data_IF_344527625584
#
_entry.id   IF_344527625584
#
_cell.length_a   1.000
_cell.length_b   1.000
_cell.length_c   1.000
_cell.angle_alpha   90.00
_cell.angle_beta   90.00
_cell.angle_gamma   90.00
#
_symmetry.space_group_name_H-M   'P 1'
#
loop_
_entity.id
_entity.type
_entity.pdbx_description
1 polymer ?
#
# COMPACT_ATOMS: atom_id res chain seq x y z
N UNK A 1 12.54 -19.84 -9.88
CA UNK A 1 12.23 -21.37 -9.74
C UNK A 1 11.65 -22.14 -10.35
N UNK A 2 10.43 -22.29 -10.12
CA UNK A 2 9.15 -23.03 -11.26
C UNK A 2 9.98 -22.77 -12.57
N UNK A 3 9.60 -21.59 -13.04
CA UNK A 3 9.83 -21.26 -14.23
C UNK A 3 11.17 -22.13 -14.72
N UNK A 4 12.50 -21.64 -13.83
CA UNK A 4 13.26 -22.08 -14.44
C UNK A 4 13.26 -24.02 -14.25
N UNK A 5 13.03 -24.40 -13.70
CA UNK A 5 12.32 -26.25 -13.75
C UNK A 5 11.41 -26.55 -14.40
N UNK A 6 10.96 -25.50 -15.15
CA UNK A 6 10.00 -26.03 -16.46
C UNK A 6 10.51 -25.69 -17.64
N UNK A 7 11.81 -25.18 -17.51
CA UNK A 7 12.44 -24.84 -18.67
C UNK A 7 12.17 -23.98 -19.80
N UNK A 8 11.66 -22.75 -19.09
CA UNK A 8 11.33 -21.52 -19.30
C UNK A 8 12.48 -20.36 -19.26
N UNK A 9 12.72 -19.86 -20.14
CA UNK A 9 13.78 -18.66 -20.60
C UNK A 9 13.58 -17.64 -19.21
N UNK A 10 15.22 -18.02 -18.17
CA UNK A 10 14.68 -17.37 -17.33
C UNK A 10 16.33 -16.25 -16.74
N UNK A 11 16.49 -14.98 -16.80
CA UNK A 11 17.36 -14.52 -16.54
C UNK A 11 17.51 -13.96 -15.51
N UNK A 12 17.64 -12.51 -14.70
CA UNK A 12 17.42 -12.24 -13.54
C UNK A 12 16.02 -12.59 -13.11
N UNK A 13 14.69 -12.68 -14.10
CA UNK A 13 13.87 -12.68 -13.95
C UNK A 13 13.04 -13.78 -15.03
N UNK A 14 11.43 -13.60 -15.61
CA UNK A 14 11.15 -14.73 -16.11
C UNK A 14 11.10 -13.49 -17.26
N UNK A 15 11.81 -14.33 -18.63
CA UNK A 15 12.09 -13.63 -20.03
C UNK A 15 10.59 -13.30 -20.27
N UNK A 16 9.92 -12.54 -20.79
CA UNK A 16 8.70 -11.98 -21.77
C UNK A 16 8.64 -10.98 -22.70
N UNK A 17 7.90 -11.20 -23.82
CA UNK A 17 7.77 -10.34 -24.92
C UNK A 17 6.82 -9.37 -24.66
N UNK A 18 6.38 -8.78 -25.51
CA UNK A 18 5.53 -7.51 -25.20
C UNK A 18 4.29 -7.77 -25.14
N UNK A 19 3.62 -8.82 -25.19
CA UNK A 19 2.74 -9.41 -24.92
C UNK A 19 2.17 -10.26 -23.43
N UNK A 20 3.55 -10.13 -22.57
CA UNK A 20 4.06 -10.97 -21.38
C UNK A 20 3.99 -12.48 -21.49
N UNK A 21 4.03 -13.15 -22.91
CA UNK A 21 4.10 -14.46 -23.01
C UNK A 21 5.45 -14.85 -22.53
N UNK A 22 5.93 -15.69 -22.33
CA UNK A 22 6.78 -16.32 -21.80
C UNK A 22 7.77 -17.16 -23.14
N UNK A 23 8.88 -18.11 -23.07
CA UNK A 23 9.77 -18.72 -24.01
C UNK A 23 8.51 -19.86 -24.10
N UNK A 24 7.32 -20.15 -23.22
CA UNK A 24 6.04 -20.67 -24.08
C UNK A 24 5.20 -19.69 -24.49
N UNK A 25 4.49 -20.19 -25.72
CA UNK A 25 3.79 -19.14 -26.01
C UNK A 25 1.98 -19.52 -25.13
N UNK A 26 1.76 -20.83 -24.84
CA UNK A 26 1.03 -21.13 -23.87
C UNK A 26 0.68 -20.39 -22.54
N UNK A 27 2.12 -20.34 -22.21
CA UNK A 27 2.45 -19.83 -20.71
C UNK A 27 2.84 -18.02 -20.63
N UNK A 28 2.05 -17.38 -19.78
CA UNK A 28 2.51 -15.92 -19.44
C UNK A 28 2.68 -15.41 -18.18
N UNK A 29 3.47 -14.83 -17.96
CA UNK A 29 3.54 -14.20 -16.73
C UNK A 29 4.08 -13.10 -16.81
N UNK A 30 3.24 -12.30 -15.12
CA UNK A 30 3.08 -11.04 -14.65
C UNK A 30 3.64 -10.81 -13.42
N UNK A 31 3.67 -9.50 -13.03
CA UNK A 31 4.67 -9.54 -11.61
C UNK A 31 5.51 -9.20 -11.80
N UNK A 32 6.39 -8.90 -10.55
CA UNK A 32 7.88 -8.50 -10.18
C UNK A 32 9.08 -9.89 -10.30
N UNK A 33 8.43 -10.73 -10.95
CA UNK A 33 9.15 -11.98 -11.34
C UNK A 33 9.41 -11.63 -13.27
N UNK A 34 9.05 -10.65 -13.70
CA UNK A 34 8.78 -10.59 -15.22
C UNK A 34 9.90 -9.87 -15.45
N UNK A 35 10.99 -10.11 -16.39
CA UNK A 35 11.94 -9.65 -16.89
C UNK A 35 11.38 -9.42 -18.66
N UNK A 36 11.50 -7.63 -18.85
CA UNK A 36 10.40 -7.66 -20.21
C UNK A 36 11.73 -6.23 -20.22
N UNK A 37 11.94 -6.60 -21.70
CA UNK A 37 13.15 -6.03 -22.62
C UNK A 37 14.32 -6.01 -21.68
N UNK A 38 15.03 -6.75 -20.85
CA UNK A 38 15.92 -6.55 -19.88
C UNK A 38 15.69 -5.72 -18.67
N UNK A 39 14.73 -4.94 -18.47
CA UNK A 39 13.81 -4.47 -17.02
C UNK A 39 12.70 -5.69 -16.44
N UNK A 40 13.65 -4.88 -15.24
CA UNK A 40 12.89 -5.75 -13.87
C UNK A 40 12.32 -4.49 -13.19
N UNK A 41 10.40 -4.69 -12.75
CA UNK A 41 10.23 -3.78 -12.11
C UNK A 41 9.55 -4.46 -10.72
N UNK A 42 10.02 -3.57 -9.57
CA UNK A 42 9.45 -3.29 -8.39
C UNK A 42 8.70 -3.12 -7.83
N UNK A 43 7.77 -2.45 -8.53
CA UNK A 43 6.45 -1.66 -8.58
C UNK A 43 4.99 -1.94 -9.12
N UNK A 44 3.98 -1.74 -7.88
CA UNK A 44 2.83 -2.38 -8.26
C UNK A 44 2.13 -1.77 -9.77
N UNK A 45 2.70 -0.25 -10.18
CA UNK A 45 1.79 0.12 -10.57
C UNK A 45 2.13 -0.92 -12.75
N UNK A 46 3.43 -0.93 -12.98
CA UNK A 46 3.86 -2.01 -14.17
C UNK A 46 3.43 -3.34 -13.67
N UNK A 47 2.99 -3.71 -12.56
CA UNK A 47 1.92 -5.14 -12.63
C UNK A 47 0.77 -4.46 -12.77
N UNK A 48 -0.12 -3.85 -12.96
CA UNK A 48 -1.18 -3.15 -13.63
C UNK A 48 -1.26 -3.46 -15.06
N UNK A 49 0.11 -2.14 -15.41
CA UNK A 49 -0.17 -2.55 -17.00
C UNK A 49 0.20 -3.93 -17.52
N UNK A 50 1.15 -4.43 -17.17
CA UNK A 50 1.11 -6.02 -17.34
C UNK A 50 -0.23 -6.88 -17.51
N UNK A 51 -0.87 -6.75 -16.47
CA UNK A 51 -2.09 -7.76 -16.31
C UNK A 51 -2.80 -7.23 -17.03
N UNK A 52 -3.35 -5.96 -17.31
CA UNK A 52 -4.38 -5.25 -18.64
C UNK A 52 -3.56 -6.03 -20.15
N UNK A 53 -2.63 -5.89 -20.55
CA UNK A 53 -2.30 -6.49 -21.79
C UNK A 53 -2.31 -8.13 -21.55
N UNK A 54 -2.02 -8.65 -20.61
CA UNK A 54 -2.50 -10.13 -20.73
C UNK A 54 -4.21 -10.32 -20.65
N UNK A 55 -4.96 -9.38 -20.08
CA UNK A 55 -6.18 -10.10 -19.85
C UNK A 55 -6.73 -9.58 -20.96
N UNK A 56 -6.07 -8.55 -21.97
CA UNK A 56 -6.74 -8.23 -23.40
C UNK A 56 -6.33 -9.22 -24.16
N UNK A 57 -5.23 -10.06 -24.05
CA UNK A 57 -4.65 -10.89 -25.23
C UNK A 57 -5.41 -12.18 -24.81
N UNK A 58 -5.81 -12.53 -23.84
CA UNK A 58 -6.52 -13.68 -22.72
C UNK A 58 -7.81 -13.39 -23.58
N UNK A 59 -8.41 -12.49 -23.38
CA UNK A 59 -9.83 -12.57 -23.64
C UNK A 59 -10.32 -11.96 -25.47
N UNK A 60 -8.96 -11.64 -25.77
CA UNK A 60 -9.22 -11.37 -27.53
C UNK A 60 -9.95 -10.01 -27.31
N UNK A 61 -10.18 -9.27 -26.38
CA UNK A 61 -10.47 -7.75 -26.43
C UNK A 61 -9.48 -6.97 -27.07
N UNK A 62 -7.87 -7.39 -27.11
CA UNK A 62 -7.21 -6.58 -27.59
C UNK A 62 -5.65 -7.46 -27.88
N UNK A 63 -5.90 -8.24 -29.41
CA UNK A 63 -5.04 -9.31 -29.47
C UNK A 63 -3.51 -8.84 -29.68
N UNK A 64 -3.68 -7.28 -30.20
CA UNK A 64 -2.46 -6.99 -30.76
C UNK A 64 -2.00 -5.79 -29.26
N UNK A 65 -2.62 -6.02 -27.89
CA UNK A 65 -2.34 -5.34 -26.93
C UNK A 65 -0.64 -6.03 -26.17
N UNK A 66 0.39 -4.78 -26.09
CA UNK A 66 1.50 -4.87 -26.06
C UNK A 66 1.73 -4.18 -24.80
N UNK A 67 3.00 -4.53 -23.81
CA UNK A 67 3.41 -4.00 -22.62
C UNK A 67 4.73 -3.23 -23.15
N UNK A 68 4.78 -1.94 -23.67
CA UNK A 68 6.04 -1.30 -23.87
C UNK A 68 7.24 -1.23 -22.99
N UNK A 69 7.12 -1.14 -21.63
CA UNK A 69 7.37 -0.94 -20.67
C UNK A 69 7.09 0.02 -19.59
N UNK A 70 7.19 0.14 -18.67
CA UNK A 70 6.26 1.17 -17.37
C UNK A 70 7.29 2.56 -17.35
N UNK A 71 6.91 3.92 -17.51
CA UNK A 71 7.65 4.83 -16.58
C UNK A 71 7.48 4.93 -15.42
N UNK A 72 8.46 5.16 -14.26
CA UNK A 72 8.43 5.09 -12.97
C UNK A 72 8.43 6.39 -12.15
N UNK A 73 7.61 6.03 -11.34
CA UNK A 73 7.69 6.85 -9.97
C UNK A 73 7.24 7.01 -8.61
N UNK A 74 7.67 6.91 -7.70
CA UNK A 74 7.82 6.39 -6.52
C UNK A 74 7.42 7.59 -5.74
N UNK A 75 6.72 7.06 -4.65
CA UNK A 75 6.73 8.24 -3.32
C UNK A 75 7.03 7.95 -2.08
N UNK A 76 7.69 8.23 -1.32
CA UNK A 76 8.01 7.42 0.01
C UNK A 76 7.42 8.50 0.90
N UNK A 77 6.68 7.56 2.25
CA UNK A 77 6.60 7.95 2.95
C UNK A 77 7.18 7.74 4.14
N UNK A 78 8.39 7.50 4.60
CA UNK A 78 8.53 6.61 5.97
C UNK A 78 9.30 7.83 6.78
N UNK A 79 9.27 7.73 8.30
CA UNK A 79 9.87 8.57 8.99
C UNK A 79 10.24 10.15 9.08
N UNK A 80 9.18 10.78 8.52
CA UNK A 80 8.76 12.15 8.79
C UNK A 80 9.37 13.05 7.41
N UNK A 81 10.02 11.76 6.70
CA UNK A 81 10.50 12.08 5.00
C UNK A 81 9.49 12.08 4.19
N UNK A 82 9.03 13.34 3.68
CA UNK A 82 8.32 12.88 2.38
C UNK A 82 9.39 13.09 1.44
N UNK A 83 9.22 12.16 0.06
CA UNK A 83 9.85 12.05 -0.73
C UNK A 83 9.56 11.53 -1.91
N UNK A 84 9.40 12.42 -3.26
CA UNK A 84 9.12 11.77 -4.26
C UNK A 84 10.15 11.69 -5.21
N UNK A 85 10.48 10.31 -6.52
CA UNK A 85 10.99 10.45 -7.59
C UNK A 85 10.79 9.51 -8.52
N UNK A 86 10.59 10.74 -10.06
CA UNK A 86 10.32 9.83 -11.28
C UNK A 86 11.04 10.18 -12.12
N UNK A 87 11.38 8.83 -12.89
CA UNK A 87 11.89 9.18 -14.00
C UNK A 87 13.58 9.36 -13.90
N UNK A 88 14.09 10.07 -14.82
CA UNK A 88 15.36 10.30 -14.86
C UNK A 88 16.20 11.14 -13.57
N UNK A 89 16.97 10.50 -13.01
CA UNK A 89 17.76 11.33 -11.80
C UNK A 89 18.99 12.36 -11.96
N UNK A 90 19.56 11.77 -13.18
CA UNK A 90 20.31 12.75 -14.00
C UNK A 90 20.27 13.43 -15.29
N UNK A 91 20.94 14.24 -15.63
CA UNK A 91 20.51 14.61 -17.15
C UNK A 91 21.18 13.48 -18.20
N UNK A 92 20.39 13.05 -18.89
CA UNK A 92 20.70 12.01 -19.72
C UNK A 92 20.96 12.49 -21.42
N UNK A 93 20.57 13.94 -21.51
CA UNK A 93 20.58 14.64 -22.93
C UNK A 93 21.47 15.95 -22.75
N UNK A 94 22.29 16.65 -23.50
CA UNK A 94 22.99 18.18 -23.65
C UNK A 94 21.54 18.61 -23.66
N UNK A 95 20.74 18.47 -24.67
CA UNK A 95 19.33 19.28 -24.41
C UNK A 95 18.57 18.92 -23.19
N UNK A 96 18.74 18.40 -22.01
CA UNK A 96 17.89 18.28 -21.15
C UNK A 96 18.35 19.59 -19.99
N UNK A 97 17.00 20.43 -19.59
CA UNK A 97 16.99 21.79 -18.78
C UNK A 97 16.61 20.85 -17.67
N UNK A 98 17.39 21.60 -16.56
CA UNK A 98 17.57 20.92 -14.88
C UNK A 98 17.04 22.15 -14.33
N UNK A 99 16.15 22.02 -13.58
CA UNK A 99 15.69 22.81 -12.30
C UNK A 99 15.84 22.22 -11.14
N UNK A 100 16.67 23.20 -10.13
CA UNK A 100 17.25 22.81 -8.79
C UNK A 100 16.65 24.02 -7.78
N UNK A 101 15.96 23.66 -6.96
CA UNK A 101 15.49 24.20 -5.33
C UNK A 101 16.25 23.77 -4.31
N UNK A 102 16.57 24.20 -3.57
CA UNK A 102 17.26 24.28 -2.26
C UNK A 102 17.14 25.03 -1.00
N UNK A 103 16.37 24.80 -0.33
CA UNK A 103 17.15 25.22 1.25
C UNK A 103 16.90 24.22 2.16
N UNK A 104 18.45 23.85 2.85
CA UNK A 104 18.64 23.03 3.78
C UNK A 104 18.12 22.93 4.94
N UNK A 105 17.85 24.17 5.68
CA UNK A 105 17.51 24.73 6.72
C UNK A 105 15.98 24.05 6.82
N UNK A 106 15.62 24.30 5.80
CA UNK A 106 14.11 23.83 5.74
C UNK A 106 14.02 22.42 5.44
N UNK A 107 14.97 21.51 5.25
CA UNK A 107 14.74 20.42 4.52
C UNK A 107 14.36 20.06 3.01
N UNK A 108 14.14 21.47 2.40
CA UNK A 108 14.02 21.08 1.55
C UNK A 108 14.68 20.92 0.21
N UNK A 109 14.19 20.00 -0.71
CA UNK A 109 15.18 19.70 -2.02
C UNK A 109 13.79 19.45 -3.39
N UNK A 110 13.68 19.83 -4.43
CA UNK A 110 13.27 19.74 -5.74
C UNK A 110 14.30 19.83 -7.02
N UNK A 111 14.23 18.94 -7.78
CA UNK A 111 14.89 18.88 -8.84
C UNK A 111 13.67 18.61 -9.86
N UNK A 112 14.25 18.97 -11.20
CA UNK A 112 13.05 18.71 -12.03
C UNK A 112 13.88 18.52 -13.71
N UNK A 113 13.83 17.67 -14.52
CA UNK A 113 14.79 17.48 -15.76
C UNK A 113 13.66 17.63 -16.63
N UNK A 114 14.08 18.23 -17.75
CA UNK A 114 12.70 18.95 -18.87
C UNK A 114 13.40 18.52 -20.26
N UNK A 115 12.82 17.95 -20.97
CA UNK A 115 13.23 17.94 -22.40
C UNK A 115 12.00 17.96 -23.23
N UNK A 116 12.34 18.70 -24.17
CA UNK A 116 10.92 18.54 -25.36
C UNK A 116 9.92 19.17 -24.56
N UNK A 117 10.00 20.02 -23.64
CA UNK A 117 9.24 20.74 -22.92
C UNK A 117 8.27 19.62 -21.98
N UNK A 118 8.89 18.61 -21.76
CA UNK A 118 8.23 17.17 -20.71
C UNK A 118 8.98 17.25 -19.59
N UNK A 119 8.73 16.64 -18.16
CA UNK A 119 8.98 16.25 -17.46
C UNK A 119 10.26 14.47 -18.11
N UNK A 120 11.43 14.16 -17.60
CA UNK A 120 12.21 13.36 -17.83
C UNK A 120 12.52 12.81 -16.67
N UNK A 121 12.38 13.80 -15.46
CA UNK A 121 12.44 13.36 -14.04
C UNK A 121 12.19 14.19 -13.04
N UNK A 122 12.02 13.73 -11.78
CA UNK A 122 11.64 14.71 -10.47
C UNK A 122 12.11 14.04 -9.66
N UNK A 123 12.65 14.55 -9.13
CA UNK A 123 13.24 14.59 -7.10
C UNK A 123 12.14 15.22 -6.36
N UNK A 124 11.60 15.35 -5.18
CA UNK A 124 10.84 15.94 -4.64
C UNK A 124 11.22 15.56 -3.09
N UNK A 125 11.69 16.51 -1.81
CA UNK A 125 11.53 16.22 -0.99
C UNK A 125 11.33 17.40 0.30
N UNK A 126 10.86 16.79 0.93
CA UNK A 126 10.43 17.48 2.45
C UNK A 126 8.61 17.87 2.22
N UNK A 127 9.38 18.91 0.96
CA UNK A 127 7.40 19.43 0.73
C UNK A 127 7.51 18.69 -0.97
N UNK A 128 6.27 18.10 -0.92
CA UNK A 128 5.78 16.88 -2.04
C UNK A 128 4.30 17.84 -2.64
N UNK A 129 3.33 18.56 -1.97
CA UNK A 129 2.51 18.80 -2.59
C UNK A 129 1.80 18.71 -3.49
N UNK A 130 3.12 19.23 -4.88
CA UNK A 130 2.71 19.08 -6.00
C UNK A 130 2.94 17.99 -6.83
N UNK A 131 3.57 16.23 -5.84
CA UNK A 131 3.93 15.61 -6.23
C UNK A 131 2.85 15.14 -7.63
N UNK A 132 1.38 14.76 -7.23
CA UNK A 132 0.65 14.21 -7.96
C UNK A 132 0.07 15.11 -9.15
N UNK A 133 0.67 16.47 -9.30
CA UNK A 133 0.30 17.06 -10.51
C UNK A 133 1.47 16.51 -11.44
N UNK A 134 2.76 16.55 -10.95
CA UNK A 134 3.97 16.73 -11.56
C UNK A 134 4.31 14.90 -12.03
N UNK A 135 4.11 14.10 -11.37
CA UNK A 135 3.48 12.94 -11.24
C UNK A 135 2.79 12.49 -12.70
N UNK A 136 1.45 13.46 -12.66
CA UNK A 136 0.26 12.69 -14.14
C UNK A 136 0.83 13.83 -15.18
N UNK A 137 2.15 14.78 -15.00
CA UNK A 137 2.73 15.34 -16.58
C UNK A 137 3.55 14.46 -16.79
N UNK A 138 4.37 13.64 -16.14
CA UNK A 138 5.31 12.96 -16.48
C UNK A 138 5.23 11.71 -17.17
N UNK A 139 4.47 10.75 -16.42
CA UNK A 139 3.05 9.60 -16.90
C UNK A 139 2.56 10.11 -18.03
N UNK A 140 1.93 11.01 -18.34
CA UNK A 140 1.59 11.72 -19.86
C UNK A 140 1.77 12.39 -20.85
N UNK A 141 3.25 12.56 -20.89
CA UNK A 141 3.93 13.21 -21.30
C UNK A 141 3.16 14.48 -21.60
N UNK A 142 2.68 15.46 -20.48
CA UNK A 142 2.11 16.21 -20.52
C UNK A 142 3.09 17.88 -20.58
N UNK A 143 2.52 18.90 -21.58
CA UNK A 143 3.21 19.95 -21.58
C UNK A 143 3.83 20.97 -20.27
N UNK A 144 4.65 21.29 -20.25
CA UNK A 144 4.99 21.85 -18.47
C UNK A 144 4.92 23.74 -19.28
N UNK A 145 4.48 24.43 -18.42
CA UNK A 145 4.24 25.53 -18.14
C UNK A 145 5.65 26.31 -18.45
N UNK A 146 5.50 27.84 -19.29
CA UNK A 146 7.00 28.32 -19.46
C UNK A 146 8.13 28.57 -18.41
N UNK A 147 7.07 29.04 -17.39
CA UNK A 147 7.72 29.20 -15.73
C UNK A 147 7.63 27.81 -14.98
N UNK A 148 8.97 27.22 -15.13
CA UNK A 148 9.00 25.95 -14.26
C UNK A 148 8.81 25.70 -12.96
N UNK A 149 8.41 27.18 -12.16
CA UNK A 149 8.25 27.43 -10.71
C UNK A 149 7.12 26.73 -10.61
N UNK A 150 5.82 27.18 -11.33
CA UNK A 150 5.07 26.63 -11.02
C UNK A 150 4.61 25.00 -11.07
N UNK A 151 5.45 24.55 -11.34
CA UNK A 151 5.61 23.25 -11.22
C UNK A 151 5.93 22.48 -10.31
N UNK A 152 6.49 23.38 -9.93
CA UNK A 152 7.64 22.84 -8.49
C UNK A 152 6.99 24.04 -7.27
N UNK A 153 6.64 24.69 -6.90
CA UNK A 153 5.83 25.39 -6.11
C UNK A 153 4.45 25.85 -6.40
N UNK A 154 3.83 25.83 -5.43
CA UNK A 154 2.36 25.73 -5.52
C UNK A 154 2.43 27.89 -5.83
N UNK A 155 1.42 27.87 -7.15
CA UNK A 155 1.35 29.81 -7.17
C UNK A 155 0.43 29.73 -6.23
N UNK A 156 1.23 30.75 -5.38
CA UNK A 156 0.55 31.87 -4.73
C UNK A 156 -0.65 32.39 -4.93
N UNK A 157 -1.65 31.82 -4.59
CA UNK A 157 -3.08 32.51 -5.28
C UNK A 157 -3.76 31.23 -6.13
N UNK A 158 -4.19 30.33 -5.53
CA UNK A 158 -5.55 29.78 -5.89
C UNK A 158 -6.10 28.89 -7.38
N UNK A 159 -4.62 28.98 -7.93
CA UNK A 159 -4.93 28.43 -8.97
C UNK A 159 -4.51 27.02 -9.07
N UNK A 160 -4.68 25.93 -8.60
CA UNK A 160 -4.11 24.74 -9.27
C UNK A 160 -4.00 24.44 -11.26
N UNK A 161 -2.85 24.16 -11.14
CA UNK A 161 -2.78 24.27 -12.57
C UNK A 161 -3.21 22.94 -13.50
N UNK A 162 -4.08 21.95 -12.41
CA UNK A 162 -5.03 21.08 -12.83
C UNK A 162 -5.72 21.05 -11.87
N UNK A 163 -7.15 21.63 -12.08
CA UNK A 163 -8.11 21.06 -11.20
C UNK A 163 -8.55 19.37 -11.46
N UNK A 164 -8.76 18.76 -10.56
CA UNK A 164 -8.98 17.24 -10.55
C UNK A 164 -10.16 17.30 -11.02
N UNK A 165 -11.46 18.00 -11.38
CA UNK A 165 -12.92 17.90 -12.33
C UNK A 165 -12.11 17.93 -14.09
N UNK A 166 -10.77 18.51 -14.03
CA UNK A 166 -10.49 18.57 -15.74
C UNK A 166 -9.55 17.64 -16.14
N UNK A 167 -9.24 16.42 -15.34
CA UNK A 167 -8.51 15.50 -15.34
C UNK A 167 -9.25 14.38 -16.52
N UNK A 168 -8.68 13.80 -17.27
CA UNK A 168 -9.35 12.69 -18.45
C UNK A 168 -9.72 11.81 -17.62
N UNK A 169 -10.87 11.11 -18.02
CA UNK A 169 -10.96 9.57 -17.36
C UNK A 169 -10.13 8.64 -17.44
N UNK A 170 -9.33 8.43 -18.04
CA UNK A 170 -8.63 7.52 -18.31
C UNK A 170 -7.36 7.82 -17.52
N UNK A 171 -7.31 9.32 -16.46
CA UNK A 171 -6.56 9.15 -15.21
C UNK A 171 -5.92 8.51 -14.42
N UNK A 172 -4.72 8.29 -14.01
CA UNK A 172 -4.70 7.02 -12.87
C UNK A 172 -4.38 7.88 -11.55
N UNK A 173 -5.29 7.70 -11.00
CA UNK A 173 -5.71 8.43 -9.80
C UNK A 173 -5.08 7.77 -8.50
N UNK A 174 -4.89 6.04 -8.38
CA UNK A 174 -4.73 5.04 -6.92
C UNK A 174 -3.43 4.25 -7.74
N UNK A 175 -2.35 4.93 -7.23
CA UNK A 175 -1.06 3.71 -8.31
C UNK A 175 -1.46 2.67 -8.26
N UNK A 176 -1.35 2.29 -6.28
CA UNK A 176 -1.57 1.42 -5.35
C UNK A 176 -2.48 0.30 -6.00
N UNK A 177 -3.64 0.51 -6.15
CA UNK A 177 -5.06 0.07 -6.94
C UNK A 177 -5.24 -0.09 -7.79
N UNK A 178 -5.24 0.81 -8.93
CA UNK A 178 -4.90 0.74 -10.21
C UNK A 178 -6.23 1.55 -10.56
N UNK A 179 -6.80 2.59 -10.10
CA UNK A 179 -8.05 3.32 -10.00
C UNK A 179 -7.82 4.41 -10.30
N UNK A 180 -8.68 4.46 -11.72
CA UNK A 180 -8.39 5.70 -12.58
C UNK A 180 -9.51 6.92 -11.87
N UNK A 181 -9.30 7.77 -13.03
CA UNK A 181 -10.54 8.95 -12.34
C UNK A 181 -11.83 8.09 -12.84
N UNK A 182 -12.23 7.63 -14.01
CA UNK A 182 -13.78 7.14 -14.22
C UNK A 182 -14.36 6.07 -13.34
N UNK A 183 -13.31 5.18 -13.05
CA UNK A 183 -14.12 4.35 -11.44
C UNK A 183 -14.53 5.25 -10.48
N UNK A 184 -13.57 6.29 -9.82
CA UNK A 184 -14.05 6.68 -8.64
C UNK A 184 -15.29 7.82 -9.56
N UNK A 185 -15.77 8.49 -10.40
CA UNK A 185 -17.15 9.10 -10.77
C UNK A 185 -18.41 8.05 -10.94
N UNK A 186 -17.58 6.97 -11.41
CA UNK A 186 -18.73 5.92 -11.05
C UNK A 186 -19.03 5.36 -9.66
N UNK A 187 -18.22 5.12 -9.16
CA UNK A 187 -18.44 5.08 -7.60
C UNK A 187 -19.50 6.47 -7.24
N UNK A 188 -19.14 7.27 -7.19
CA UNK A 188 -19.87 8.41 -6.89
C UNK A 188 -21.35 8.62 -7.77
N UNK A 189 -21.57 8.24 -9.14
CA UNK A 189 -22.76 8.40 -9.34
C UNK A 189 -23.53 7.29 -9.38
N UNK A 190 -23.26 5.85 -9.86
CA UNK A 190 -23.89 4.94 -9.46
C UNK A 190 -23.71 3.99 -8.10
N UNK A 191 -22.82 4.13 -7.12
CA UNK A 191 -22.97 3.67 -5.74
C UNK A 191 -23.42 4.62 -4.75
N UNK A 192 -23.31 6.15 -5.04
CA UNK A 192 -23.82 7.21 -4.18
C UNK A 192 -22.59 7.31 -3.22
N UNK A 193 -21.49 7.37 -3.60
CA UNK A 193 -20.06 7.17 -2.88
C UNK A 193 -19.67 8.72 -2.87
N UNK A 194 -20.32 9.34 -1.63
CA UNK A 194 -20.06 11.29 -1.44
C UNK A 194 -18.28 11.37 -0.57
N UNK A 195 -17.79 10.44 0.33
CA UNK A 195 -15.99 10.63 0.80
C UNK A 195 -15.41 9.83 0.26
N UNK A 196 -14.33 10.06 0.71
CA UNK A 196 -13.15 9.47 0.59
C UNK A 196 -13.03 7.79 0.82
N UNK A 197 -13.56 7.47 1.88
CA UNK A 197 -13.71 6.54 2.71
C UNK A 197 -14.78 5.80 2.02
N UNK A 198 -15.91 6.29 1.62
CA UNK A 198 -16.68 5.53 0.55
C UNK A 198 -16.10 5.27 -0.77
N UNK A 199 -15.56 6.30 -1.47
CA UNK A 199 -15.06 5.54 -2.63
C UNK A 199 -13.62 4.33 -1.85
N UNK A 200 -13.04 4.44 -0.88
CA UNK A 200 -11.79 3.78 -0.79
C UNK A 200 -12.99 1.99 -0.57
N UNK A 201 -13.76 2.50 0.18
CA UNK A 201 -14.74 1.37 0.47
C UNK A 201 -14.69 0.77 -0.62
N UNK A 202 -15.10 1.07 -1.70
CA UNK A 202 -15.91 0.61 -3.09
C UNK A 202 -14.62 0.10 -4.54
N UNK A 203 -13.63 1.09 -4.29
CA UNK A 203 -12.50 0.86 -5.40
C UNK A 203 -11.25 0.62 -5.07
N UNK A 204 -11.26 0.94 -3.19
CA UNK A 204 -9.90 0.11 -2.70
C UNK A 204 -8.91 1.47 -2.41
N UNK A 205 -9.24 2.58 -3.51
CA UNK A 205 -8.30 3.59 -3.72
C UNK A 205 -8.42 4.61 -2.44
N UNK A 206 -6.85 5.13 -2.38
CA UNK A 206 -6.97 5.65 -0.71
C UNK A 206 -6.63 4.63 0.42
N UNK A 207 -6.87 3.12 0.45
CA UNK A 207 -6.23 1.71 1.63
C UNK A 207 -5.03 1.57 1.48
N UNK A 208 -3.95 1.96 0.55
CA UNK A 208 -2.82 1.40 -0.26
C UNK A 208 -1.53 2.26 1.06
N UNK A 209 -1.06 3.26 0.20
CA UNK A 209 -0.12 4.32 0.60
C UNK A 209 -0.76 5.30 1.26
N UNK A 210 -2.05 5.68 0.83
CA UNK A 210 -3.07 6.68 0.99
C UNK A 210 -2.79 8.18 0.51
N UNK A 211 -1.59 8.00 -0.56
CA UNK A 211 -1.11 9.39 -1.29
C UNK A 211 -2.49 10.00 -2.42
N UNK A 212 -3.26 9.24 -2.86
CA UNK A 212 -4.22 9.63 -3.78
C UNK A 212 -5.70 10.38 -2.78
N UNK A 213 -5.50 10.72 -1.83
CA UNK A 213 -6.74 10.48 -0.70
C UNK A 213 -7.21 11.64 -1.14
N UNK A 214 -6.23 12.94 -0.96
CA UNK A 214 -6.15 14.84 -1.59
C UNK A 214 -6.62 14.32 -2.77
N UNK A 215 -6.82 14.15 -3.92
CA UNK A 215 -7.10 13.81 -5.08
C UNK A 215 -8.28 13.38 -5.12
N UNK A 216 -8.83 12.27 -4.62
CA UNK A 216 -9.95 11.39 -4.34
C UNK A 216 -10.95 13.10 -4.19
N UNK A 217 -10.47 14.06 -2.87
CA UNK A 217 -11.44 14.78 -2.24
C UNK A 217 -12.08 15.74 -3.18
N UNK A 218 -10.60 15.88 -3.93
CA UNK A 218 -10.89 17.13 -5.01
C UNK A 218 -11.87 16.85 -6.45
N UNK A 219 -11.91 15.11 -6.55
CA UNK A 219 -12.57 14.90 -7.78
C UNK A 219 -14.09 15.00 -6.95
N UNK A 220 -14.37 14.63 -5.67
CA UNK A 220 -15.34 14.37 -5.36
C UNK A 220 -16.34 15.46 -4.79
N UNK A 221 -15.29 16.68 -4.93
CA UNK A 221 -15.59 17.80 -4.63
C UNK A 221 -16.32 18.70 -5.89
N UNK A 222 -15.53 17.81 -7.08
CA UNK A 222 -15.47 18.43 -8.66
C UNK A 222 -17.17 18.24 -9.18
N UNK A 223 -16.85 16.82 -8.56
CA UNK A 223 -17.80 15.94 -9.64
C UNK A 223 -19.46 16.19 -8.36
N UNK A 224 -19.32 16.57 -6.92
CA UNK A 224 -20.86 16.99 -6.56
C UNK A 224 -20.86 18.83 -5.98
N UNK A 225 -20.03 19.23 -5.78
CA UNK A 225 -19.57 21.05 -5.31
C UNK A 225 -19.52 20.50 -3.48
N UNK A 226 -19.61 19.30 -3.20
CA UNK A 226 -19.40 19.47 -1.48
C UNK A 226 -18.22 17.80 -1.64
N UNK A 227 -17.36 17.67 -0.53
CA UNK A 227 -17.15 16.47 -0.29
C UNK A 227 -18.02 16.54 0.87
N UNK A 228 -18.48 15.24 1.18
CA UNK A 228 -19.28 14.22 1.95
C UNK A 228 -18.19 14.77 3.33
N UNK A 229 -18.99 14.78 4.06
CA UNK A 229 -18.11 14.36 5.53
C UNK A 229 -18.59 13.34 6.10
N UNK A 230 -17.41 12.27 6.19
CA UNK A 230 -17.80 10.97 6.78
C UNK A 230 -17.00 11.14 8.16
N UNK A 231 -17.09 11.36 9.16
CA UNK A 231 -16.77 11.58 10.51
C UNK A 231 -16.13 10.36 11.04
N UNK A 232 -16.33 8.98 10.47
CA UNK A 232 -15.66 8.00 10.91
C UNK A 232 -14.09 7.98 10.09
N UNK A 233 -14.00 9.10 9.11
CA UNK A 233 -12.75 8.85 8.86
C UNK A 233 -11.50 9.24 10.04
N UNK A 234 -11.80 10.09 11.10
CA UNK A 234 -11.22 10.67 11.64
C UNK A 234 -11.42 9.64 13.13
N UNK A 235 -12.17 8.89 12.95
CA UNK A 235 -11.71 7.87 14.43
C UNK A 235 -10.93 7.21 14.45
N UNK A 236 -10.09 7.19 15.68
CA UNK A 236 -9.10 6.19 15.71
C UNK A 236 -9.44 4.91 15.76
N UNK A 237 -10.44 3.81 16.17
CA UNK A 237 -10.83 2.86 15.51
C UNK A 237 -12.19 2.92 15.31
N UNK A 238 -13.03 1.81 13.86
CA UNK A 238 -14.12 1.76 13.10
C UNK A 238 -15.09 2.08 14.46
N UNK A 239 -14.75 1.20 15.44
CA UNK A 239 -16.09 0.64 16.67
C UNK A 239 -16.65 1.46 17.71
N UNK A 240 -15.62 2.79 17.45
CA UNK A 240 -15.72 3.88 18.59
C UNK A 240 -15.59 5.36 17.97
N UNK A 241 -17.14 6.15 18.33
CA UNK A 241 -17.15 7.45 17.27
C UNK A 241 -16.16 8.50 17.89
N UNK A 242 -15.15 8.11 17.95
CA UNK A 242 -14.03 9.42 18.76
C UNK A 242 -13.00 9.43 17.86
N UNK A 243 -11.83 10.61 17.60
CA UNK A 243 -10.81 10.89 17.43
C UNK A 243 -9.58 10.45 17.94
N UNK A 244 -8.55 10.30 17.83
CA UNK A 244 -7.45 10.37 19.06
C UNK A 244 -7.09 10.80 20.06
N UNK A 245 -7.56 12.06 19.72
CA UNK A 245 -7.33 12.92 20.68
C UNK A 245 -8.38 12.91 22.14
N UNK A 246 -9.67 12.92 21.50
CA UNK A 246 -10.70 12.75 22.18
C UNK A 246 -11.12 11.20 23.00
N UNK A 247 -10.83 10.51 22.03
CA UNK A 247 -10.52 9.09 22.49
C UNK A 247 -10.11 9.50 24.30
N UNK A 248 -8.56 9.54 23.70
CA UNK A 248 -7.88 9.88 24.78
C UNK A 248 -8.05 10.59 26.12
N UNK A 249 -8.97 11.35 25.89
CA UNK A 249 -9.38 12.73 26.68
C UNK A 249 -10.58 11.73 27.58
N UNK A 250 -11.07 10.72 27.03
CA UNK A 250 -12.62 10.47 27.59
C UNK A 250 -12.11 9.05 28.50
N UNK A 251 -11.14 8.14 27.44
CA UNK A 251 -10.38 6.87 28.55
C UNK A 251 -9.65 7.53 29.99
N UNK A 252 -8.91 8.68 30.01
CA UNK A 252 -8.37 9.24 31.09
C UNK A 252 -9.59 9.76 32.20
N UNK A 253 -10.71 10.86 31.35
CA UNK A 253 -11.15 11.47 32.37
C UNK A 253 -12.11 10.00 32.84
N UNK A 254 -12.65 9.37 32.33
CA UNK A 254 -13.27 8.40 33.14
C UNK A 254 -12.67 7.05 33.35
N UNK A 255 -11.42 6.86 33.43
CA UNK A 255 -10.33 5.88 34.26
C UNK A 255 -10.88 4.27 33.62
N UNK A 256 -11.11 4.87 31.86
CA UNK A 256 -11.03 3.04 31.53
C UNK A 256 -9.92 2.72 31.22
N UNK A 257 -10.00 1.14 31.90
CA UNK A 257 -8.60 0.42 32.13
C UNK A 257 -9.04 -0.75 30.89
N UNK A 258 -9.80 -1.17 30.45
CA UNK A 258 -10.28 -2.85 29.72
C UNK A 258 -10.93 -2.16 28.40
N UNK A 259 -10.21 -2.95 27.66
CA UNK A 259 -11.33 -2.71 26.29
C UNK A 259 -12.99 -2.73 26.13
N UNK A 260 -13.52 -3.79 26.97
CA UNK A 260 -14.44 -4.06 27.02
C UNK A 260 -15.02 -2.54 28.16
N UNK A 261 -14.20 -2.06 29.04
CA UNK A 261 -15.05 -0.73 29.66
C UNK A 261 -14.92 0.45 28.14
N UNK A 262 -14.10 0.67 27.61
CA UNK A 262 -13.81 1.33 25.89
C UNK A 262 -15.45 1.22 25.62
N UNK A 263 -16.07 -0.24 24.90
CA UNK A 263 -17.26 -0.33 24.30
C UNK A 263 -18.29 0.13 24.66
N UNK A 264 -18.13 -0.07 26.23
CA UNK A 264 -19.52 0.05 27.43
C UNK A 264 -19.79 1.40 27.58
N UNK A 265 -18.79 2.23 27.44
CA UNK A 265 -18.77 3.61 28.16
C UNK A 265 -19.03 4.49 26.73
N UNK A 266 -18.25 3.77 25.56
CA UNK A 266 -17.69 4.72 24.68
C UNK A 266 -18.48 4.49 22.96
N UNK A 267 -19.16 3.21 23.11
CA UNK A 267 -19.85 2.03 22.22
C UNK A 267 -21.43 1.83 22.73
N UNK A 268 -21.87 2.37 23.69
CA UNK A 268 -22.93 1.70 24.29
C UNK A 268 -23.19 0.69 24.26
N UNK A 269 -22.34 -0.22 25.04
CA UNK A 269 -21.91 -1.64 24.87
C UNK A 269 -22.00 -2.72 23.55
N UNK A 270 -21.63 -1.88 22.08
CA UNK A 270 -21.36 -2.47 20.82
C UNK A 270 -19.93 -2.85 20.86
N UNK A 271 -19.43 -4.30 21.12
CA UNK A 271 -17.99 -4.30 20.42
C UNK A 271 -18.02 -4.34 19.33
N UNK A 272 -16.63 -4.36 19.00
CA UNK A 272 -16.23 -4.17 17.41
C UNK A 272 -14.54 -4.93 17.30
N UNK A 273 -14.86 -6.75 17.36
CA UNK A 273 -13.45 -7.30 16.95
C UNK A 273 -12.25 -6.46 16.44
N UNK A 274 -12.53 -5.48 14.94
CA UNK A 274 -11.64 -5.09 14.45
C UNK A 274 -11.20 -3.75 14.62
N UNK A 275 -11.56 -2.80 16.22
CA UNK A 275 -11.11 -1.67 16.95
C UNK A 275 -10.74 -2.69 18.61
N UNK A 276 -10.88 -4.22 18.53
CA UNK A 276 -9.86 -4.06 19.95
C UNK A 276 -8.37 -4.31 19.89
N UNK A 277 -7.47 -4.35 19.24
CA UNK A 277 -6.51 -4.70 19.12
C UNK A 277 -5.78 -3.09 19.11
N UNK A 278 -6.30 -2.17 18.41
CA UNK A 278 -6.32 -1.00 18.42
C UNK A 278 -6.51 0.02 19.56
N UNK A 279 -7.18 -0.18 20.54
CA UNK A 279 -7.60 0.04 21.42
C UNK A 279 -7.11 -0.09 22.37
N UNK A 280 -6.67 -1.89 22.67
CA UNK A 280 -5.45 -2.28 23.60
C UNK A 280 -4.11 -1.96 23.36
N UNK A 281 -3.94 -1.14 22.22
CA UNK A 281 -2.54 -0.62 22.37
C UNK A 281 -2.11 0.80 22.90
N UNK A 282 -4.08 1.14 22.45
CA UNK A 282 -3.93 2.61 23.04
C UNK A 282 -3.80 2.63 24.62
N UNK A 283 -4.97 1.59 25.38
CA UNK A 283 -5.05 1.61 26.52
C UNK A 283 -3.57 1.13 27.26
N UNK A 284 -2.45 -0.13 26.67
CA UNK A 284 -1.42 -0.15 26.90
C UNK A 284 -0.51 1.20 27.16
N UNK A 285 -0.73 1.87 26.42
CA UNK A 285 0.35 3.71 26.51
C UNK A 285 -0.53 4.16 27.17
N UNK A 286 -1.93 4.26 27.95
CA UNK A 286 -1.89 5.42 28.45
C UNK A 286 -2.11 4.77 29.77
N UNK A 287 -2.02 3.45 30.10
CA UNK A 287 -2.31 3.09 31.24
C UNK A 287 -0.99 1.98 31.87
N UNK A 288 0.20 2.17 31.75
CA UNK A 288 1.13 1.04 31.86
C UNK A 288 1.38 0.42 33.00
N UNK A 289 1.18 -0.74 33.02
CA UNK A 289 0.94 -2.01 34.53
C UNK A 289 -0.29 -1.84 35.11
N UNK A 290 -1.41 -0.82 34.96
CA UNK A 290 -2.68 -1.00 35.17
C UNK A 290 -3.48 -1.57 33.72
N UNK A 291 -3.54 -1.27 32.95
CA UNK A 291 -4.24 -1.95 31.88
C UNK A 291 -4.49 -3.35 32.35
N UNK A 292 -6.17 -3.58 32.29
CA UNK A 292 -6.61 -4.90 32.32
C UNK A 292 -6.67 -6.17 30.68
N UNK A 293 -5.25 -6.69 30.62
CA UNK A 293 -5.11 -6.90 29.53
C UNK A 293 -6.01 -8.46 28.84
N UNK A 294 -7.55 -8.41 28.33
CA UNK A 294 -8.22 -9.11 27.70
C UNK A 294 -7.83 -9.68 27.04
N UNK A 295 -7.90 -11.04 26.95
CA UNK A 295 -7.33 -12.31 25.94
C UNK A 295 -7.44 -11.85 24.79
N UNK A 296 -9.20 -11.73 24.51
CA UNK A 296 -9.77 -11.55 23.37
C UNK A 296 -9.68 -10.54 22.81
N UNK A 297 -8.89 -9.26 23.48
CA UNK A 297 -8.69 -7.95 22.74
C UNK A 297 -7.22 -8.15 21.97
N UNK A 298 -6.37 -9.28 21.89
CA UNK A 298 -4.93 -9.47 21.48
C UNK A 298 -5.48 -9.43 20.09
N UNK A 299 -4.63 -9.56 19.27
CA UNK A 299 -4.27 -10.29 18.11
C UNK A 299 -4.83 -12.51 18.52
N UNK A 300 -5.14 -12.61 17.36
CA UNK A 300 -5.06 -14.31 17.41
C UNK A 300 -4.17 -15.06 17.82
N UNK A 301 -3.31 -14.57 16.72
CA UNK A 301 -2.41 -14.89 17.15
C UNK A 301 -1.44 -14.98 18.33
N UNK A 302 -1.39 -14.30 19.29
CA UNK A 302 -1.06 -13.70 20.53
C UNK A 302 -1.95 -14.61 21.39
N UNK A 303 -3.19 -15.00 21.21
CA UNK A 303 -4.51 -15.35 21.65
C UNK A 303 -4.14 -17.05 22.16
N UNK A 304 -3.36 -17.83 20.68
CA UNK A 304 -3.71 -19.02 21.03
C UNK A 304 -1.79 -19.34 20.41
N UNK A 305 -0.99 -18.79 20.63
CA UNK A 305 0.30 -18.68 20.56
C UNK A 305 0.62 -19.29 19.63
N UNK A 306 -0.31 -19.34 18.10
CA UNK A 306 -0.17 -19.72 16.91
C UNK A 306 -0.88 -19.05 15.26
N UNK A 307 -0.36 -18.70 14.25
CA UNK A 307 -0.59 -18.07 13.50
C UNK A 307 -2.03 -19.09 12.94
N UNK A 308 -2.87 -17.99 12.56
CA UNK A 308 -3.80 -19.21 11.71
C UNK A 308 -3.71 -19.02 10.59
N UNK A 309 -3.75 -20.08 9.56
CA UNK A 309 -4.17 -20.24 8.27
C UNK A 309 -4.93 -20.16 7.29
N UNK A 310 -4.95 -19.65 6.29
CA UNK A 310 -6.26 -20.41 5.07
C UNK A 310 -7.26 -21.32 5.25
N UNK A 311 -6.62 -22.83 5.90
CA UNK A 311 -7.17 -23.87 5.68
C UNK A 311 -8.08 -23.97 6.90
N UNK A 312 -7.72 -22.77 7.88
CA UNK A 312 -8.36 -22.85 9.10
C UNK A 312 -7.51 -23.71 10.41
N UNK A 313 -6.47 -23.98 10.27
CA UNK A 313 -5.15 -24.70 10.73
C UNK A 313 -4.55 -23.68 11.25
N UNK A 314 -3.22 -24.03 12.10
CA UNK A 314 -2.44 -22.66 13.01
C UNK A 314 -1.10 -23.72 12.55
N UNK A 315 -0.28 -22.47 12.24
CA UNK A 315 0.82 -22.72 12.17
C UNK A 315 1.64 -22.19 14.04
N UNK A 316 2.99 -23.11 14.20
CA UNK A 316 3.50 -22.72 15.67
C UNK A 316 4.88 -22.74 15.06
N UNK A 317 5.59 -21.00 15.68
CA UNK A 317 6.93 -21.46 15.56
C UNK A 317 7.64 -21.51 16.84
N UNK A 318 8.30 -22.36 17.14
CA UNK A 318 9.02 -22.43 18.06
C UNK A 318 10.01 -21.55 18.76
N UNK A 319 10.05 -21.39 20.00
CA UNK A 319 10.95 -20.57 20.16
C UNK A 319 12.36 -20.42 20.04
N UNK A 320 12.97 -19.93 19.59
CA UNK A 320 14.78 -20.09 19.62
C UNK A 320 15.14 -18.62 20.19
N UNK A 321 16.17 -19.00 21.70
CA UNK A 321 16.75 -17.78 21.76
C UNK A 321 17.94 -17.27 21.47
N UNK A 322 17.97 -16.11 20.21
CA UNK A 322 19.22 -15.87 19.59
C UNK A 322 19.73 -16.49 18.25
N UNK A 323 18.58 -17.36 18.02
CA UNK A 323 18.78 -18.16 16.41
C UNK A 323 20.04 -19.36 17.10
N UNK A 324 20.35 -19.61 18.44
CA UNK A 324 21.08 -20.93 19.29
C UNK A 324 20.33 -21.95 19.67
N UNK A 325 20.46 -23.13 19.14
CA UNK A 325 19.78 -24.17 19.39
C UNK A 325 20.55 -25.40 19.56
N UNK A 326 19.70 -26.96 20.44
CA UNK A 326 20.81 -27.37 20.77
C UNK A 326 20.35 -28.92 19.68
N UNK A 327 21.18 -30.09 19.61
CA UNK A 327 20.46 -30.96 19.37
C UNK A 327 19.30 -31.57 19.99
N UNK A 328 18.88 -31.53 20.99
CA UNK A 328 18.36 -32.13 22.23
C UNK A 328 16.90 -31.15 21.94
N UNK A 329 16.93 -29.90 21.34
CA UNK A 329 15.94 -28.79 21.43
C UNK A 329 15.40 -28.90 20.12
N UNK A 330 16.15 -29.29 19.09
CA UNK A 330 15.84 -29.75 17.75
C UNK A 330 15.07 -31.32 17.32
N UNK A 331 15.55 -31.90 18.70
CA UNK A 331 14.31 -33.33 18.89
C UNK A 331 13.18 -33.22 19.26
N UNK A 332 13.04 -32.32 20.15
CA UNK A 332 11.84 -31.87 20.77
C UNK A 332 10.52 -31.22 19.95
N UNK A 333 11.97 -30.55 19.23
CA UNK A 333 10.56 -29.80 18.04
C UNK A 333 10.32 -30.75 17.03
N UNK A 334 10.92 -31.67 16.57
CA UNK A 334 10.69 -32.57 15.97
C UNK A 334 9.57 -33.89 16.32
N UNK A 335 10.04 -34.00 18.08
CA UNK A 335 8.91 -34.89 18.95
C UNK A 335 7.43 -34.23 18.48
N UNK A 336 7.40 -33.26 18.86
CA UNK A 336 6.02 -31.80 18.46
C UNK A 336 5.68 -32.16 17.04
N UNK A 337 6.35 -31.67 16.42
CA UNK A 337 5.56 -31.79 14.98
C UNK A 337 5.19 -33.82 14.49
N UNK A 338 5.73 -34.44 15.37
CA UNK A 338 5.42 -36.05 15.05
C UNK A 338 4.20 -36.16 15.90
N UNK A 339 4.54 -35.79 17.19
CA UNK A 339 2.63 -35.70 18.67
C UNK A 339 1.51 -35.01 17.74
N UNK A 340 1.65 -34.01 17.31
CA UNK A 340 0.68 -33.16 16.87
C UNK A 340 0.37 -33.01 15.56
N UNK A 341 0.70 -33.66 14.69
CA UNK A 341 0.40 -34.15 12.97
C UNK A 341 0.64 -33.20 11.91
N UNK A 342 1.70 -32.52 12.22
CA UNK A 342 2.07 -31.66 11.79
C UNK A 342 1.87 -31.48 10.19
N UNK A 343 1.56 -31.16 8.95
CA UNK A 343 1.52 -31.00 8.10
C UNK A 343 2.45 -31.04 7.22
N UNK A 344 3.19 -29.85 7.34
CA UNK A 344 4.28 -29.69 6.85
C UNK A 344 5.61 -28.79 8.01
N UNK A 345 6.95 -29.41 8.24
CA UNK A 345 7.30 -28.52 8.48
C UNK A 345 8.81 -27.24 7.93
N UNK A 346 8.65 -26.31 8.13
CA UNK A 346 9.04 -25.22 7.17
C UNK A 346 10.28 -24.31 7.93
N UNK A 347 11.50 -23.90 6.76
CA UNK A 347 12.03 -22.71 7.61
C UNK A 347 11.75 -21.65 6.75
N UNK A 348 11.30 -20.76 7.48
CA UNK A 348 10.48 -19.18 7.29
C UNK A 348 12.05 -18.63 6.72
N UNK A 349 11.33 -17.47 5.88
CA UNK A 349 12.28 -16.41 5.02
C UNK A 349 12.98 -15.63 6.47
N UNK A 350 12.27 -15.94 7.35
CA UNK A 350 13.02 -14.95 9.23
C UNK A 350 13.93 -16.04 9.58
N UNK A 351 14.94 -17.07 9.17
CA UNK A 351 15.21 -18.25 9.11
C UNK A 351 14.72 -19.02 10.25
N UNK A 352 13.34 -19.20 10.28
CA UNK A 352 13.11 -19.72 11.93
C UNK A 352 12.04 -21.30 11.32
N UNK A 353 12.30 -22.15 12.27
CA UNK A 353 11.66 -23.45 12.26
C UNK A 353 10.00 -22.94 12.34
N UNK A 354 8.87 -23.46 11.37
CA UNK A 354 7.72 -23.30 11.70
C UNK A 354 6.89 -24.41 11.49
N UNK A 355 6.10 -25.24 12.21
CA UNK A 355 4.96 -26.16 12.37
C UNK A 355 3.57 -25.72 12.47
N UNK A 356 3.67 -26.30 10.56
CA UNK A 356 2.31 -25.81 9.94
C UNK A 356 1.28 -27.21 9.99
N UNK A 357 -0.25 -26.72 10.28
CA UNK A 357 -1.38 -27.77 10.17
C UNK A 357 -1.80 -27.96 11.40
N UNK A 358 -1.40 -27.27 12.62
CA UNK A 358 -1.87 -27.64 14.00
C UNK A 358 -3.18 -27.32 14.15
N UNK A 359 -3.98 -28.04 14.57
CA UNK A 359 -5.28 -27.75 15.20
C UNK A 359 -5.24 -26.67 16.23
N UNK A 360 -6.11 -25.91 16.38
CA UNK A 360 -6.59 -24.52 17.61
C UNK A 360 -6.89 -25.90 19.10
N UNK A 361 -7.35 -27.02 19.35
CA UNK A 361 -6.89 -27.63 20.19
C UNK A 361 -5.79 -28.38 20.85
N UNK A 362 -4.91 -28.29 19.78
CA UNK A 362 -3.56 -28.76 20.27
C UNK A 362 -2.56 -27.38 20.78
N UNK A 363 -3.04 -25.93 19.98
CA UNK A 363 -2.06 -24.92 20.99
C UNK A 363 -2.02 -25.07 21.77
N UNK A 364 -0.55 -24.38 22.38
CA UNK A 364 0.00 -24.19 23.80
C UNK A 364 -1.58 -23.38 24.47
N UNK A 365 -1.67 -23.84 25.50
CA UNK A 365 -2.85 -22.94 26.30
C UNK A 365 -2.26 -21.79 27.51
#
# INVERSE_FOLDING_TARGET
EVANSSGLTVEKGIVCDDQMKTSDPNVFAVGECVEHRGVLYGLVEPIWEQCRVVADVLTRCGIDAQYTGSKLGTKLKVMGVDLVSMGDKNPTSPDDEVVVYRDPNRGLYKKLIVRDNKVQGAILLGDTGFSNVLMQLFLNDGDLPENRAEVLFDAVEGTSLLNAADLPDSAQVCNCNGVCKKDIVEAINNDGCKSVSAIGVKTKAGKGCGSCRGLIAQIIEGTLGEVGYDPSEHYYVTGVPLEKSQLVAEIRTQKLKSVSSVFEVLAGGKEDPDSKVGLASLLKTIWPGEYDDQRDARFINDRVHGNIQKDGTFSVVPRIYGGVTTPDELLRIAKAAVKYKAKMVKITGGQRIDLLGIKKNDLPK
#
